data_IF_491425203612
#
_entry.id   IF_491425203612
#
_cell.length_a   1.000
_cell.length_b   1.000
_cell.length_c   1.000
_cell.angle_alpha   90.00
_cell.angle_beta   90.00
_cell.angle_gamma   90.00
#
_symmetry.space_group_name_H-M   'P 1'
#
loop_
_entity.id
_entity.type
_entity.pdbx_description
1 polymer ?
#
# COMPACT_ATOMS: atom_id res chain seq x y z
N UNK A 1 -12.13 2.31 22.02
CA UNK A 1 -12.26 2.72 20.23
C UNK A 1 -13.78 2.65 20.57
N UNK A 2 -14.67 3.45 21.07
CA UNK A 2 -16.14 3.43 21.15
C UNK A 2 -16.20 5.02 21.03
N UNK A 3 -16.79 5.74 19.91
CA UNK A 3 -17.61 7.06 19.38
C UNK A 3 -16.69 7.88 18.65
N UNK A 4 -16.27 7.28 17.92
CA UNK A 4 -14.84 8.10 17.06
C UNK A 4 -15.91 8.31 15.73
N UNK A 5 -15.88 9.48 15.05
CA UNK A 5 -16.48 9.25 13.92
C UNK A 5 -15.27 9.09 12.57
N UNK A 6 -15.31 7.44 12.11
CA UNK A 6 -14.86 7.27 11.14
C UNK A 6 -15.69 7.13 9.70
N UNK A 7 -14.17 7.77 8.87
CA UNK A 7 -14.72 7.97 7.74
C UNK A 7 -13.77 7.75 5.96
N UNK A 8 -14.46 7.05 4.93
CA UNK A 8 -13.59 7.00 4.09
C UNK A 8 -13.49 7.88 3.49
N UNK A 9 -12.20 8.10 2.30
CA UNK A 9 -12.59 9.32 1.53
C UNK A 9 -11.79 9.07 0.10
N UNK A 10 -11.94 9.16 -0.67
CA UNK A 10 -11.78 9.13 -1.88
C UNK A 10 -11.46 10.25 -2.95
N UNK A 11 -9.92 10.55 -3.32
CA UNK A 11 -9.97 11.61 -4.09
C UNK A 11 -8.68 11.69 -4.74
N UNK A 12 -8.01 13.04 -4.78
CA UNK A 12 -6.94 13.50 -5.42
C UNK A 12 -6.12 14.50 -4.43
N UNK A 13 -5.00 14.25 -3.93
CA UNK A 13 -4.30 15.13 -3.13
C UNK A 13 -3.98 16.41 -3.93
N UNK A 14 -4.12 17.77 -3.40
CA UNK A 14 -4.35 19.34 -3.97
C UNK A 14 -3.50 19.63 -3.84
N UNK A 15 -1.29 19.20 -3.53
CA UNK A 15 -0.74 19.78 -3.36
C UNK A 15 0.78 18.25 -2.87
N UNK A 16 1.83 17.96 -2.66
CA UNK A 16 2.80 17.53 -1.97
C UNK A 16 2.49 17.45 -0.93
N UNK A 17 2.62 16.09 -0.18
CA UNK A 17 2.23 16.09 1.70
C UNK A 17 3.51 16.67 2.20
N UNK A 18 2.91 17.62 3.04
CA UNK A 18 3.97 18.82 3.54
C UNK A 18 4.71 18.26 5.18
N UNK A 19 5.39 17.80 4.75
CA UNK A 19 6.07 16.77 6.14
C UNK A 19 6.59 18.08 6.81
N UNK A 20 6.83 17.79 8.28
CA UNK A 20 7.45 18.80 9.30
C UNK A 20 7.50 17.62 10.68
N UNK A 21 8.41 18.65 11.15
CA UNK A 21 8.31 17.89 12.36
C UNK A 21 8.45 18.74 13.93
N UNK A 22 7.58 18.27 14.86
CA UNK A 22 7.37 19.24 16.21
C UNK A 22 8.47 19.20 16.92
N UNK A 23 8.30 19.91 18.43
CA UNK A 23 9.41 20.50 18.62
C UNK A 23 10.34 19.16 20.13
N UNK A 24 9.13 17.67 19.63
CA UNK A 24 10.01 16.59 20.25
C UNK A 24 10.35 15.75 19.67
N UNK A 25 10.19 15.97 18.02
CA UNK A 25 11.12 14.92 16.85
C UNK A 25 9.72 14.62 15.86
N UNK A 26 8.79 14.67 16.35
CA UNK A 26 7.67 13.53 16.09
C UNK A 26 7.25 13.97 14.42
N UNK A 27 7.21 13.31 13.11
CA UNK A 27 6.87 14.06 12.34
C UNK A 27 5.24 13.79 12.01
N UNK A 28 4.69 14.73 11.01
CA UNK A 28 3.70 14.81 11.36
C UNK A 28 3.20 15.18 9.72
N UNK A 29 2.64 14.62 8.69
CA UNK A 29 2.38 14.98 7.04
C UNK A 29 0.99 15.46 6.61
N UNK A 30 1.14 16.77 6.74
CA UNK A 30 -0.11 17.65 6.34
C UNK A 30 -0.57 17.64 4.73
N UNK A 31 -1.86 17.35 4.32
CA UNK A 31 -2.37 17.71 3.11
C UNK A 31 -3.64 17.32 2.63
N UNK A 32 -4.14 18.22 1.75
CA UNK A 32 -5.74 18.05 1.75
C UNK A 32 -6.10 16.91 0.17
N UNK A 33 -7.23 16.26 0.72
CA UNK A 33 -7.47 15.38 -0.61
C UNK A 33 -8.80 15.96 -1.03
N UNK A 34 -9.29 16.16 -2.10
CA UNK A 34 -10.04 17.02 -3.19
C UNK A 34 -10.94 15.74 -3.12
N UNK A 35 -11.80 15.24 -3.14
CA UNK A 35 -13.22 14.70 -3.66
C UNK A 35 -14.26 15.06 -4.70
N UNK A 36 -13.90 14.83 -5.48
CA UNK A 36 -14.97 15.06 -6.61
C UNK A 36 -15.92 14.42 -7.13
N UNK A 37 -17.42 14.24 -6.21
CA UNK A 37 -18.31 13.26 -7.19
C UNK A 37 -18.93 13.37 -8.49
N UNK A 38 -19.05 12.49 -9.31
CA UNK A 38 -19.15 12.66 -10.95
C UNK A 38 -20.58 12.22 -10.92
N UNK A 39 -21.69 12.65 -11.42
CA UNK A 39 -23.06 12.29 -11.87
C UNK A 39 -23.35 12.71 -13.08
N UNK A 40 -23.94 11.37 -13.53
CA UNK A 40 -24.39 11.35 -14.74
C UNK A 40 -25.59 12.26 -15.07
N UNK A 41 -25.50 13.10 -16.16
CA UNK A 41 -26.99 14.11 -16.81
C UNK A 41 -27.86 13.26 -17.38
N UNK A 42 -28.64 12.23 -17.33
CA UNK A 42 -29.64 12.19 -18.69
C UNK A 42 -30.07 12.90 -19.52
N UNK A 43 -30.28 14.38 -19.41
CA UNK A 43 -30.44 14.90 -20.37
C UNK A 43 -29.68 15.10 -21.43
N UNK A 44 -28.54 15.59 -20.59
CA UNK A 44 -27.14 15.85 -21.57
C UNK A 44 -25.96 14.61 -21.84
N UNK A 45 -26.63 13.61 -21.45
CA UNK A 45 -26.23 12.07 -21.93
C UNK A 45 -24.42 12.23 -21.11
N UNK A 46 -24.22 12.99 -20.62
CA UNK A 46 -22.44 13.05 -20.03
C UNK A 46 -22.31 13.00 -18.77
N UNK A 47 -21.31 12.55 -18.32
CA UNK A 47 -20.81 12.56 -16.52
C UNK A 47 -20.44 14.17 -16.47
N UNK A 48 -21.00 15.05 -15.66
CA UNK A 48 -20.63 15.99 -14.88
C UNK A 48 -20.22 16.08 -13.88
N UNK A 49 -19.10 16.82 -13.34
CA UNK A 49 -18.22 17.10 -11.62
C UNK A 49 -19.12 18.23 -11.15
N UNK A 50 -19.46 17.68 -9.92
CA UNK A 50 -20.45 17.85 -9.21
C UNK A 50 -19.51 18.84 -7.96
N UNK A 51 -19.68 19.32 -7.04
CA UNK A 51 -19.02 19.95 -6.08
C UNK A 51 -18.46 19.18 -5.22
N UNK A 52 -17.18 19.52 -5.47
CA UNK A 52 -15.86 19.19 -4.43
C UNK A 52 -15.58 19.40 -3.19
N UNK A 53 -15.52 18.72 -2.38
CA UNK A 53 -15.54 18.03 -0.92
C UNK A 53 -13.43 18.35 -0.88
N UNK A 54 -13.25 19.76 -0.19
CA UNK A 54 -11.92 19.24 0.24
C UNK A 54 -11.76 19.06 1.40
N UNK A 55 -10.67 18.07 2.22
CA UNK A 55 -10.73 17.47 2.99
C UNK A 55 -9.00 17.78 3.57
N UNK A 56 -9.14 18.33 4.70
CA UNK A 56 -7.35 18.49 5.56
C UNK A 56 -7.33 17.30 6.00
N UNK A 57 -6.02 16.67 5.83
CA UNK A 57 -6.05 15.10 6.66
C UNK A 57 -4.46 15.03 7.36
N UNK A 58 -4.17 14.69 8.23
CA UNK A 58 -3.09 14.62 8.84
C UNK A 58 -2.68 13.19 9.25
N UNK A 59 -1.71 13.09 8.67
CA UNK A 59 -0.89 11.61 9.19
C UNK A 59 0.55 11.74 10.30
N UNK A 60 1.04 10.81 10.99
CA UNK A 60 1.77 11.14 12.47
C UNK A 60 2.91 9.60 12.21
N UNK A 61 4.09 10.43 12.59
CA UNK A 61 5.54 8.81 13.50
C UNK A 61 5.71 8.88 11.56
N UNK A 62 6.45 7.35 11.82
CA UNK A 62 7.05 6.90 10.92
C UNK A 62 5.77 6.83 9.50
N UNK A 63 5.01 6.73 9.53
CA UNK A 63 3.64 6.72 8.79
C UNK A 63 3.21 8.03 7.95
N UNK A 64 3.95 9.28 8.51
CA UNK A 64 3.84 10.96 8.27
C UNK A 64 4.74 10.21 7.04
N UNK A 65 6.55 9.75 6.65
CA UNK A 65 7.42 9.95 6.43
C UNK A 65 7.13 9.22 5.01
N UNK A 66 6.24 8.08 5.57
CA UNK A 66 6.21 7.27 4.21
C UNK A 66 4.95 7.91 3.09
N UNK A 67 4.01 8.42 3.81
CA UNK A 67 2.89 9.41 2.90
C UNK A 67 3.72 9.99 2.63
N UNK A 68 4.42 11.29 2.92
CA UNK A 68 5.48 12.21 1.91
C UNK A 68 6.22 11.60 0.89
N UNK A 69 7.11 10.80 1.43
CA UNK A 69 8.00 9.76 0.22
C UNK A 69 7.12 9.33 -0.73
N UNK A 70 6.03 8.88 -0.97
CA UNK A 70 4.90 8.10 -1.53
C UNK A 70 3.87 8.52 -2.29
N UNK A 71 3.79 9.84 -2.05
CA UNK A 71 2.68 10.91 -2.69
C UNK A 71 2.67 12.00 -3.06
N UNK A 72 2.25 12.62 -4.11
CA UNK A 72 2.35 14.00 -4.52
C UNK A 72 0.78 14.16 -4.97
N UNK A 73 1.38 15.67 -5.46
CA UNK A 73 0.31 16.01 -6.06
C UNK A 73 -0.49 15.81 -7.19
N UNK A 74 -1.82 15.59 -6.88
CA UNK A 74 -2.86 14.63 -7.89
C UNK A 74 -2.69 13.34 -7.56
N UNK A 75 -1.94 12.64 -7.13
CA UNK A 75 -2.25 11.46 -6.63
C UNK A 75 -3.49 10.92 -6.05
N UNK A 76 -4.25 10.35 -6.33
CA UNK A 76 -5.55 9.51 -6.18
C UNK A 76 -5.35 8.48 -5.22
N UNK A 77 -6.11 9.00 -3.55
CA UNK A 77 -6.14 8.07 -2.78
C UNK A 77 -7.17 7.53 -2.44
N UNK A 78 -6.97 6.40 -1.16
CA UNK A 78 -8.09 5.86 -0.60
C UNK A 78 -7.78 6.21 0.97
N UNK A 79 -8.32 6.80 1.35
CA UNK A 79 -7.78 7.44 3.25
C UNK A 79 -9.10 6.85 3.52
N UNK A 80 -9.03 6.26 5.09
CA UNK A 80 -9.98 6.25 5.97
C UNK A 80 -9.05 6.63 7.34
N UNK A 81 -9.99 7.37 8.01
CA UNK A 81 -9.55 7.65 9.35
C UNK A 81 -10.43 8.23 10.36
N UNK A 82 -10.38 9.01 10.84
CA UNK A 82 -10.71 9.88 12.40
C UNK A 82 -11.45 11.32 11.67
N UNK A 83 -12.46 11.40 11.61
CA UNK A 83 -12.93 12.99 11.56
C UNK A 83 -12.58 13.77 12.97
N UNK A 84 -11.91 14.46 13.09
CA UNK A 84 -12.06 15.63 14.69
C UNK A 84 -12.41 16.82 13.75
N UNK A 85 -13.28 17.65 14.88
CA UNK A 85 -13.43 19.18 14.81
C UNK A 85 -12.27 19.78 15.73
N UNK A 86 -11.53 20.29 14.89
CA UNK A 86 -10.93 21.44 15.52
C UNK A 86 -11.21 22.71 15.21
N UNK A 87 -11.49 23.19 17.01
CA UNK A 87 -11.19 25.28 17.08
C UNK A 87 -10.10 26.25 17.17
N UNK A 88 -9.94 26.79 16.25
CA UNK A 88 -9.00 27.77 16.05
C UNK A 88 -9.44 29.19 16.39
N UNK A 89 -8.35 30.07 16.78
CA UNK A 89 -8.61 31.23 16.70
C UNK A 89 -8.04 32.14 15.28
N UNK A 90 -8.68 32.91 14.91
CA UNK A 90 -8.05 33.77 13.51
C UNK A 90 -7.33 34.86 14.18
N UNK A 91 -6.28 35.66 12.95
CA UNK A 91 -5.00 36.63 13.84
C UNK A 91 -6.39 37.86 14.45
N UNK A 92 -7.52 37.53 13.85
CA UNK A 92 -8.40 38.98 14.00
C UNK A 92 -9.39 38.35 15.64
N UNK A 93 -9.01 37.65 16.33
CA UNK A 93 -10.00 36.81 17.83
C UNK A 93 -11.04 36.10 17.22
N UNK A 94 -11.34 35.34 15.99
CA UNK A 94 -12.59 34.92 15.70
C UNK A 94 -12.33 33.61 15.50
N UNK A 95 -12.88 32.84 16.86
CA UNK A 95 -13.03 31.27 16.97
C UNK A 95 -13.67 30.84 15.54
N UNK A 96 -12.66 30.10 14.96
CA UNK A 96 -13.34 29.10 13.99
C UNK A 96 -13.40 27.93 14.31
N UNK A 97 -14.06 26.92 13.27
CA UNK A 97 -13.80 25.46 12.85
C UNK A 97 -13.49 24.89 12.12
N UNK A 98 -12.75 24.26 11.88
CA UNK A 98 -12.28 23.70 10.74
C UNK A 98 -12.49 21.90 11.11
N UNK A 99 -12.99 20.91 9.98
CA UNK A 99 -12.80 19.73 10.14
C UNK A 99 -11.67 18.85 9.80
N UNK A 100 -10.60 18.02 10.08
CA UNK A 100 -9.73 17.44 9.84
C UNK A 100 -10.01 16.15 9.95
N UNK A 101 -9.29 15.16 8.83
CA UNK A 101 -9.16 14.20 9.19
C UNK A 101 -8.03 13.71 9.34
N UNK A 102 -8.03 12.77 11.14
CA UNK A 102 -6.49 12.07 11.35
C UNK A 102 -6.90 10.63 10.72
N UNK A 103 -5.62 10.28 9.97
CA UNK A 103 -5.59 9.55 8.61
C UNK A 103 -5.41 8.00 9.73
N UNK A 104 -5.84 6.94 9.50
CA UNK A 104 -5.56 5.91 10.30
C UNK A 104 -4.59 4.86 9.30
N UNK A 105 -5.15 4.78 7.72
CA UNK A 105 -5.12 3.74 7.01
C UNK A 105 -5.22 4.97 5.66
N UNK A 106 -4.15 4.75 4.22
CA UNK A 106 -4.13 5.34 3.50
C UNK A 106 -3.21 4.80 2.50
N UNK A 107 -3.80 4.60 0.85
CA UNK A 107 -2.67 4.23 -0.03
C UNK A 107 -3.47 4.94 -0.99
N UNK A 108 -2.25 4.66 -2.37
CA UNK A 108 -2.60 5.30 -3.55
C UNK A 108 -3.80 4.31 -4.50
N UNK A 109 -4.79 4.56 -4.87
CA UNK A 109 -5.82 4.39 -5.76
C UNK A 109 -5.41 3.56 -6.66
N UNK A 110 -5.14 2.60 -6.97
CA UNK A 110 -5.08 1.53 -8.26
C UNK A 110 -6.13 1.93 -9.58
N UNK A 111 -7.08 2.27 -9.28
CA UNK A 111 -8.40 2.80 -10.56
C UNK A 111 -7.73 2.79 -11.58
N UNK A 112 -6.63 3.97 -11.55
CA UNK A 112 -6.14 4.72 -13.51
C UNK A 112 -4.18 4.37 -12.82
N UNK A 113 -4.09 3.78 -11.63
CA UNK A 113 -2.29 3.94 -11.66
C UNK A 113 -1.55 2.18 -11.73
N UNK A 114 -0.46 2.02 -11.73
CA UNK A 114 0.23 1.25 -10.84
C UNK A 114 0.55 1.68 -9.91
N UNK A 115 1.04 0.70 -9.09
CA UNK A 115 2.19 0.73 -7.91
C UNK A 115 3.27 -0.50 -6.98
N UNK A 116 4.59 -0.13 -7.26
CA UNK A 116 5.54 -0.67 -6.60
C UNK A 116 5.12 -0.87 -5.46
N UNK A 117 5.28 -2.07 -4.39
CA UNK A 117 5.79 -1.74 -2.85
C UNK A 117 7.03 -2.22 -2.41
N UNK A 118 7.36 -1.24 -1.54
CA UNK A 118 8.49 -1.46 -1.13
C UNK A 118 8.25 -1.50 0.49
N UNK A 119 8.31 -2.57 1.45
CA UNK A 119 8.31 -3.08 2.57
C UNK A 119 9.51 -2.25 3.43
N UNK A 120 8.67 -1.00 4.39
CA UNK A 120 9.50 -0.45 5.32
C UNK A 120 10.22 -1.49 6.26
N UNK A 121 11.30 -1.41 6.34
CA UNK A 121 12.28 -2.54 7.37
C UNK A 121 12.03 -2.09 8.73
N UNK A 122 11.08 -2.61 9.57
CA UNK A 122 10.82 -2.12 11.02
C UNK A 122 12.73 -2.08 11.61
N UNK A 123 12.75 -1.04 11.93
CA UNK A 123 14.14 -0.85 12.90
C UNK A 123 13.50 -0.85 14.66
N UNK A 124 13.09 -2.10 14.56
CA UNK A 124 13.16 -2.68 16.49
C UNK A 124 14.62 -3.41 16.19
N UNK A 125 15.07 -3.49 17.68
CA UNK A 125 15.90 -3.55 18.25
C UNK A 125 15.71 -5.82 17.65
N UNK A 126 16.02 -6.82 17.11
CA UNK A 126 15.78 -8.00 16.83
C UNK A 126 16.97 -8.08 17.87
N UNK A 127 16.28 -8.50 19.19
CA UNK A 127 16.77 -8.88 20.51
C UNK A 127 17.77 -10.37 19.80
N UNK A 128 19.26 -10.26 19.85
CA UNK A 128 20.07 -11.76 20.04
C UNK A 128 19.25 -13.08 19.53
N UNK A 129 19.02 -13.50 18.14
CA UNK A 129 20.21 -14.71 18.07
C UNK A 129 21.82 -15.10 17.15
N UNK A 130 22.85 -15.27 18.12
CA UNK A 130 24.25 -15.10 17.69
C UNK A 130 24.08 -16.74 16.14
N UNK A 131 23.86 -16.08 15.21
CA UNK A 131 24.41 -16.87 14.04
C UNK A 131 26.00 -17.30 14.31
N UNK A 132 26.33 -18.04 14.92
CA UNK A 132 27.40 -18.95 14.83
C UNK A 132 27.70 -20.03 13.98
N UNK A 133 29.02 -19.57 13.13
CA UNK A 133 29.10 -20.04 12.19
C UNK A 133 29.11 -21.90 12.44
N UNK A 134 28.09 -22.67 11.21
CA UNK A 134 28.35 -24.30 11.55
C UNK A 134 28.10 -24.89 10.50
N UNK A 135 29.47 -25.18 9.43
CA UNK A 135 29.26 -26.14 8.33
C UNK A 135 28.92 -27.56 8.92
N UNK A 136 27.69 -28.31 8.31
CA UNK A 136 27.39 -28.97 8.88
C UNK A 136 26.31 -29.86 7.56
N UNK A 137 26.24 -30.11 6.81
CA UNK A 137 25.63 -31.10 6.48
C UNK A 137 25.15 -32.33 7.06
N UNK A 138 23.92 -32.55 6.80
CA UNK A 138 22.75 -33.13 7.66
C UNK A 138 21.44 -33.24 7.71
N UNK A 139 21.02 -33.55 6.13
CA UNK A 139 19.34 -33.65 6.52
C UNK A 139 19.15 -35.19 6.99
N UNK A 140 17.79 -35.43 7.28
CA UNK A 140 17.60 -37.00 8.18
C UNK A 140 17.03 -37.81 7.69
N UNK A 141 16.34 -37.47 5.94
CA UNK A 141 15.13 -38.26 5.91
C UNK A 141 16.09 -38.84 3.92
N UNK A 142 17.07 -40.08 3.77
CA UNK A 142 17.10 -40.06 2.83
C UNK A 142 17.00 -41.55 2.85
N UNK A 143 16.65 -43.22 2.59
CA UNK A 143 16.65 -44.42 2.75
C UNK A 143 18.04 -44.23 1.67
N UNK A 144 18.96 -45.01 2.20
CA UNK A 144 20.30 -45.18 1.84
C UNK A 144 20.27 -46.36 0.56
N UNK A 145 20.93 -46.10 -0.32
CA UNK A 145 20.80 -47.01 -1.98
C UNK A 145 21.86 -47.49 -1.77
N UNK A 146 22.38 -49.03 -2.12
CA UNK A 146 23.20 -49.60 -2.25
C UNK A 146 24.08 -49.40 -3.66
N UNK A 147 25.55 -50.06 -4.14
CA UNK A 147 26.27 -49.46 -4.57
C UNK A 147 26.40 -49.68 -6.13
N UNK A 148 26.37 -49.15 -7.39
CA UNK A 148 25.97 -49.51 -8.64
C UNK A 148 27.44 -50.57 -9.25
N UNK A 149 27.23 -51.45 -9.45
CA UNK A 149 27.83 -52.63 -10.67
C UNK A 149 27.09 -52.72 -11.99
N UNK A 150 28.29 -52.58 -12.80
CA UNK A 150 28.22 -52.10 -14.38
C UNK A 150 26.98 -52.62 -15.44
N UNK A 151 26.96 -51.41 -16.22
CA UNK A 151 25.82 -51.96 -17.62
C UNK A 151 26.01 -52.98 -17.97
N UNK A 152 25.08 -53.49 -19.09
CA UNK A 152 24.51 -52.45 -20.37
C UNK A 152 22.71 -53.07 -20.44
N UNK A 153 22.54 -51.97 -21.38
CA UNK A 153 21.33 -52.15 -22.75
C UNK A 153 20.19 -51.74 -22.40
N UNK A 154 19.24 -51.22 -22.94
CA UNK A 154 17.93 -51.49 -23.84
C UNK A 154 16.91 -50.53 -23.23
N UNK A 155 16.26 -49.67 -23.54
CA UNK A 155 15.02 -48.64 -24.44
C UNK A 155 14.05 -48.44 -23.24
N UNK A 156 13.75 -47.12 -23.46
CA UNK A 156 12.84 -46.54 -22.35
C UNK A 156 12.90 -44.99 -22.26
N UNK A 157 12.79 -44.25 -23.26
CA UNK A 157 12.73 -42.74 -23.30
C UNK A 157 11.07 -42.10 -22.74
N UNK A 158 11.74 -41.70 -21.33
CA UNK A 158 10.91 -40.77 -20.57
C UNK A 158 10.43 -39.48 -21.40
N UNK A 159 9.04 -39.54 -21.74
CA UNK A 159 7.87 -38.41 -22.98
C UNK A 159 8.21 -37.24 -21.95
N UNK A 160 8.98 -36.68 -21.06
CA UNK A 160 8.18 -35.44 -19.96
C UNK A 160 9.22 -34.93 -20.49
N UNK A 161 10.32 -34.41 -21.23
CA UNK A 161 11.69 -33.60 -22.07
C UNK A 161 11.69 -33.07 -23.09
N UNK A 162 10.33 -33.04 -23.94
CA UNK A 162 10.97 -32.17 -25.23
C UNK A 162 10.09 -31.54 -25.60
N UNK A 163 10.49 -29.95 -26.19
CA UNK A 163 9.06 -28.80 -26.02
C UNK A 163 8.63 -29.24 -27.67
N UNK A 164 7.26 -29.37 -27.59
CA UNK A 164 6.80 -29.08 -28.91
C UNK A 164 5.35 -28.67 -29.25
N UNK A 165 4.94 -27.77 -29.69
CA UNK A 165 3.74 -27.28 -30.42
C UNK A 165 2.45 -27.78 -30.44
N UNK A 166 1.93 -26.57 -29.54
CA UNK A 166 0.50 -26.56 -29.58
C UNK A 166 -0.44 -26.33 -30.56
N UNK A 167 -1.07 -27.27 -31.08
CA UNK A 167 -1.88 -27.33 -32.74
C UNK A 167 -3.40 -27.61 -31.79
N UNK A 168 -4.06 -27.02 -31.93
CA UNK A 168 -5.32 -26.84 -31.92
C UNK A 168 -6.46 -27.65 -32.57
N UNK A 169 -6.94 -28.28 -31.87
CA UNK A 169 -8.56 -28.89 -31.77
C UNK A 169 -9.14 -29.34 -30.45
N UNK A 170 -9.88 -28.58 -30.07
CA UNK A 170 -10.72 -28.95 -29.06
C UNK A 170 -12.08 -29.66 -29.86
N UNK A 171 -12.71 -30.33 -29.23
CA UNK A 171 -14.13 -30.80 -29.56
C UNK A 171 -15.24 -30.68 -28.77
N UNK A 172 -16.13 -29.80 -28.50
CA UNK A 172 -17.55 -29.75 -27.99
C UNK A 172 -18.15 -28.73 -28.32
#
# INVERSE_FOLDING_TARGET
>A
MAGETVITVVGNLTSDPELRYTQNGLAVANFTIASTPRTFDRAANEWKDGDALFLRASVWREFAEHVAGSLTKGSRVIASGRLKQRSYETKEGEKRTSMELEIDEIGPSLRYATASLTRAQSSGPRSGAPAAGGQGNDEPWAPSAPAKTAAPAASGGDVWNSPGNFSDETPF
#
